data_IF_968230302075
#
_entry.id   IF_968230302075
#
_cell.length_a   1.000
_cell.length_b   1.000
_cell.length_c   1.000
_cell.angle_alpha   90.00
_cell.angle_beta   90.00
_cell.angle_gamma   90.00
#
_symmetry.space_group_name_H-M   'P 1'
#
loop_
_entity.id
_entity.type
_entity.pdbx_description
1 polymer ?
#
# COMPACT_ATOMS: atom_id res chain seq x y z
N UNK A 1 28.82 -8.49 19.74
CA UNK A 1 28.10 -7.33 20.66
C UNK A 1 26.97 -6.43 21.00
N UNK A 2 27.56 -5.34 20.01
CA UNK A 2 26.56 -3.91 19.60
C UNK A 2 25.30 -4.18 19.05
N UNK A 3 25.28 -5.19 17.64
CA UNK A 3 24.33 -5.59 17.18
C UNK A 3 23.13 -6.95 17.80
N UNK A 4 23.45 -7.54 18.96
CA UNK A 4 22.50 -8.17 20.18
C UNK A 4 22.21 -6.90 21.00
N UNK A 5 22.61 -5.80 21.49
CA UNK A 5 22.04 -5.03 22.64
C UNK A 5 21.06 -4.35 21.61
N UNK A 6 21.57 -3.45 20.21
CA UNK A 6 20.68 -2.79 19.14
C UNK A 6 19.20 -3.52 18.95
N UNK A 7 19.13 -5.28 19.06
CA UNK A 7 17.95 -5.69 18.97
C UNK A 7 16.92 -6.16 20.39
N UNK A 8 18.05 -6.25 21.07
CA UNK A 8 17.16 -6.67 22.80
C UNK A 8 16.64 -5.18 23.05
N UNK A 9 17.17 -3.73 22.50
CA UNK A 9 16.44 -2.78 22.87
C UNK A 9 15.37 -2.34 22.68
N UNK A 10 15.63 -2.72 20.84
CA UNK A 10 14.25 -2.88 20.14
C UNK A 10 12.98 -3.74 19.92
N UNK A 11 13.70 -4.81 20.78
CA UNK A 11 12.23 -5.47 21.10
C UNK A 11 11.56 -5.31 22.22
N UNK A 12 12.39 -5.04 23.56
CA UNK A 12 12.16 -4.46 24.61
C UNK A 12 11.21 -3.10 24.74
N UNK A 13 11.85 -2.11 23.29
CA UNK A 13 10.91 -1.08 23.10
C UNK A 13 9.36 -1.24 22.51
N UNK A 14 9.33 -2.35 21.89
CA UNK A 14 8.59 -3.10 21.01
C UNK A 14 7.60 -3.66 22.06
N UNK A 15 7.93 -4.84 22.89
CA UNK A 15 7.30 -5.08 24.59
C UNK A 15 6.57 -3.78 24.95
N UNK A 16 7.39 -2.72 25.27
CA UNK A 16 6.44 -1.68 26.00
C UNK A 16 5.89 -1.16 25.28
N UNK A 17 5.77 -0.83 24.30
CA UNK A 17 4.88 -0.37 23.70
C UNK A 17 3.36 -1.00 23.24
N UNK A 18 3.76 -2.43 23.03
CA UNK A 18 2.55 -3.42 22.77
C UNK A 18 1.95 -3.96 24.40
N UNK A 19 2.66 -3.64 25.50
CA UNK A 19 2.20 -3.27 26.78
C UNK A 19 1.26 -2.04 27.23
N UNK A 20 1.97 -0.37 26.63
CA UNK A 20 0.97 0.26 27.32
C UNK A 20 -0.15 0.14 25.79
N UNK A 21 0.04 -0.11 24.67
CA UNK A 21 -0.84 -0.05 23.96
C UNK A 21 -2.02 -1.29 24.43
N UNK A 22 -1.96 -2.01 24.81
CA UNK A 22 -2.62 -3.18 25.41
C UNK A 22 -3.11 -2.57 26.57
N UNK A 23 -2.52 -1.99 27.58
CA UNK A 23 -3.12 -1.27 28.77
C UNK A 23 -4.24 -0.23 28.36
N UNK A 24 -3.59 0.65 27.58
CA UNK A 24 -4.76 1.69 26.74
C UNK A 24 -6.11 1.11 26.25
N UNK A 25 -5.92 0.55 25.00
CA UNK A 25 -6.99 -0.18 24.17
C UNK A 25 -7.62 -1.45 24.85
N UNK A 26 -6.89 -1.91 25.95
CA UNK A 26 -7.62 -3.30 26.55
C UNK A 26 -9.08 -2.70 27.15
N UNK A 27 -9.52 -1.29 27.57
CA UNK A 27 -10.24 -1.38 27.97
C UNK A 27 -11.64 -1.14 26.91
N UNK A 28 -12.19 -1.97 26.64
CA UNK A 28 -13.31 -1.78 25.80
C UNK A 28 -13.43 -1.93 24.24
N UNK A 29 -14.18 -2.63 23.61
CA UNK A 29 -14.21 -2.73 22.19
C UNK A 29 -13.96 -1.53 21.53
N UNK A 30 -13.18 -0.88 21.15
CA UNK A 30 -13.17 -0.19 19.97
C UNK A 30 -12.97 -1.22 19.12
N UNK A 31 -14.36 -1.39 18.17
CA UNK A 31 -14.51 -2.39 17.41
C UNK A 31 -14.33 -2.09 16.51
N UNK A 32 -13.50 -0.92 15.76
CA UNK A 32 -12.59 -0.84 14.66
C UNK A 32 -11.53 -0.53 14.64
N UNK A 33 -10.84 -1.06 16.24
CA UNK A 33 -9.24 -1.24 16.39
C UNK A 33 -9.14 -2.45 16.77
N UNK A 34 -8.18 -3.19 15.82
CA UNK A 34 -7.25 -4.89 16.36
C UNK A 34 -6.05 -4.82 16.60
N UNK A 35 -5.62 -4.88 17.83
CA UNK A 35 -4.65 -4.98 18.54
C UNK A 35 -3.89 -6.21 17.97
N UNK A 36 -2.56 -6.45 17.31
CA UNK A 36 -1.76 -7.77 17.32
C UNK A 36 -0.42 -7.28 17.88
N UNK A 37 0.23 -8.69 18.32
CA UNK A 37 1.93 -8.59 19.04
C UNK A 37 2.40 -7.48 18.49
N UNK A 38 2.48 -7.44 17.11
CA UNK A 38 3.31 -6.50 16.07
C UNK A 38 3.04 -5.49 15.29
N UNK A 39 1.11 -5.38 15.24
CA UNK A 39 0.85 -4.76 14.33
C UNK A 39 -0.38 -3.91 15.18
N UNK A 40 -1.25 -2.83 14.65
CA UNK A 40 -2.34 -2.56 14.87
C UNK A 40 -3.08 -2.16 13.48
N UNK A 41 -4.21 -2.38 13.45
CA UNK A 41 -5.24 -2.16 12.09
C UNK A 41 -6.45 -1.25 13.10
N UNK A 42 -6.51 -0.10 12.16
CA UNK A 42 -7.53 1.12 12.31
C UNK A 42 -8.92 0.61 11.26
N UNK A 43 -9.91 -0.24 11.58
CA UNK A 43 -10.93 -0.41 10.56
C UNK A 43 -11.50 0.79 10.47
N UNK A 44 -12.58 1.25 8.79
CA UNK A 44 -13.35 2.25 9.03
C UNK A 44 -14.38 1.54 7.89
N UNK A 45 -15.99 1.79 7.84
CA UNK A 45 -17.10 1.96 6.82
C UNK A 45 -16.69 3.19 5.90
N UNK A 46 -17.04 4.34 6.99
CA UNK A 46 -17.18 5.51 6.35
C UNK A 46 -16.42 6.25 5.02
N UNK A 47 -15.11 5.98 4.79
CA UNK A 47 -14.36 5.69 3.30
C UNK A 47 -15.55 5.14 2.40
N UNK A 48 -16.42 3.92 2.65
CA UNK A 48 -17.27 3.69 1.86
C UNK A 48 -18.20 4.36 1.11
N UNK A 49 -19.14 5.08 2.05
CA UNK A 49 -19.89 6.28 1.81
C UNK A 49 -19.63 7.31 1.09
N UNK A 50 -18.34 7.39 1.14
CA UNK A 50 -17.65 8.83 0.66
C UNK A 50 -17.12 8.00 -0.92
N UNK A 51 -16.66 6.87 -1.13
CA UNK A 51 -16.66 6.03 -2.32
C UNK A 51 -17.91 6.65 -3.16
N UNK A 52 -18.71 5.74 -2.43
CA UNK A 52 -20.55 5.76 -3.14
C UNK A 52 -20.71 7.06 -3.44
N UNK A 53 -20.78 8.34 -2.83
CA UNK A 53 -20.99 9.78 -3.47
C UNK A 53 -20.15 9.81 -4.47
N UNK A 54 -19.16 9.78 -4.52
CA UNK A 54 -17.45 9.92 -5.77
C UNK A 54 -18.67 9.24 -7.36
N UNK A 55 -18.93 8.24 -7.16
CA UNK A 55 -18.97 7.16 -8.09
C UNK A 55 -20.47 7.49 -8.81
N UNK A 56 -21.14 7.86 -7.40
CA UNK A 56 -22.61 8.00 -7.54
C UNK A 56 -22.62 9.76 -8.54
N UNK A 57 -21.57 10.18 -8.34
CA UNK A 57 -21.46 12.03 -8.81
C UNK A 57 -21.11 11.74 -10.02
N UNK A 58 -19.93 10.85 -10.75
CA UNK A 58 -18.95 10.64 -11.72
C UNK A 58 -18.99 9.37 -12.57
N UNK A 59 -19.64 8.58 -12.34
CA UNK A 59 -19.62 6.91 -13.29
C UNK A 59 -18.81 6.84 -14.28
N UNK A 60 -18.81 8.13 -15.48
CA UNK A 60 -18.71 7.97 -16.56
C UNK A 60 -17.08 8.25 -16.48
N UNK A 61 -16.64 9.30 -15.66
CA UNK A 61 -15.33 9.90 -15.56
C UNK A 61 -14.38 8.63 -14.76
N UNK A 62 -14.86 7.79 -13.71
CA UNK A 62 -14.44 6.86 -13.07
C UNK A 62 -13.98 5.79 -14.16
N UNK A 63 -15.12 5.25 -15.18
CA UNK A 63 -15.15 4.77 -16.01
C UNK A 63 -14.15 4.61 -17.15
N UNK A 64 -14.30 5.65 -17.46
CA UNK A 64 -12.52 6.29 -18.45
C UNK A 64 -11.73 5.88 -17.86
N UNK A 65 -11.57 6.67 -16.45
CA UNK A 65 -10.15 6.52 -15.92
C UNK A 65 -9.57 5.05 -15.44
N UNK A 66 -10.59 4.14 -15.24
CA UNK A 66 -10.64 2.86 -15.17
C UNK A 66 -10.15 2.17 -16.22
N UNK A 67 -10.19 2.42 -17.52
CA UNK A 67 -9.99 1.68 -18.87
C UNK A 67 -8.77 2.63 -19.18
N UNK A 68 -7.97 3.54 -19.03
CA UNK A 68 -7.06 4.07 -19.39
C UNK A 68 -6.06 3.44 -18.46
N UNK A 69 -6.44 3.63 -16.91
CA UNK A 69 -5.67 2.52 -16.16
C UNK A 69 -5.27 0.99 -16.31
N UNK A 70 -6.06 0.69 -16.82
CA UNK A 70 -5.76 -0.92 -17.37
C UNK A 70 -5.43 -0.61 -19.01
N UNK A 71 -4.88 0.28 -19.77
CA UNK A 71 -4.29 0.49 -20.57
C UNK A 71 -2.78 0.92 -20.22
N UNK A 72 -2.12 1.91 -19.59
CA UNK A 72 -1.27 2.25 -18.84
C UNK A 72 -0.43 1.25 -18.30
N UNK A 73 -1.39 0.04 -16.90
CA UNK A 73 -1.19 -1.00 -16.34
C UNK A 73 -0.21 -1.88 -17.39
N UNK A 74 -0.48 -2.24 -18.66
CA UNK A 74 -0.28 -3.46 -19.64
C UNK A 74 1.03 -2.71 -20.20
N UNK A 75 1.08 -1.17 -20.27
CA UNK A 75 1.86 -0.48 -20.78
C UNK A 75 3.05 -0.34 -19.70
N UNK A 76 3.10 0.04 -18.65
CA UNK A 76 4.23 -0.23 -17.79
C UNK A 76 4.49 -1.39 -17.30
N UNK A 77 3.64 -2.66 -17.27
CA UNK A 77 4.01 -3.91 -17.22
C UNK A 77 4.94 -4.40 -18.28
N UNK A 78 4.93 -4.25 -19.50
CA UNK A 78 5.77 -4.27 -20.66
C UNK A 78 6.71 -3.15 -20.85
N UNK A 79 6.94 -1.98 -20.76
CA UNK A 79 8.05 -1.37 -20.23
C UNK A 79 9.05 -1.94 -18.72
N UNK A 80 8.38 -2.53 -17.64
CA UNK A 80 9.09 -2.89 -16.99
C UNK A 80 9.90 -4.03 -17.35
N UNK A 81 9.03 -5.11 -17.43
CA UNK A 81 9.86 -6.32 -18.44
C UNK A 81 11.14 -6.11 -19.05
N UNK A 82 10.80 -5.21 -19.87
CA UNK A 82 11.87 -4.21 -21.18
C UNK A 82 13.18 -3.72 -20.28
N UNK A 83 13.01 -2.93 -19.16
CA UNK A 83 13.89 -2.30 -18.22
C UNK A 83 14.54 -3.43 -17.42
N UNK A 84 13.75 -3.80 -16.75
CA UNK A 84 14.72 -5.09 -15.93
C UNK A 84 15.17 -5.89 -16.54
N UNK A 85 14.76 -6.34 -17.56
CA UNK A 85 15.56 -7.36 -18.69
C UNK A 85 17.09 -6.53 -19.47
N UNK A 86 17.10 -5.49 -20.01
CA UNK A 86 17.88 -4.59 -20.20
C UNK A 86 18.82 -4.29 -19.04
N UNK A 87 18.19 -3.85 -18.09
CA UNK A 87 19.81 -3.74 -17.19
C UNK A 87 20.31 -4.90 -15.97
N UNK A 88 19.52 -6.40 -16.29
CA UNK A 88 19.95 -7.36 -16.17
C UNK A 88 21.13 -7.56 -17.15
N UNK A 89 20.66 -7.49 -18.52
CA UNK A 89 21.48 -7.76 -19.29
C UNK A 89 23.15 -7.09 -19.36
N UNK A 90 22.96 -5.37 -18.81
CA UNK A 90 24.06 -4.68 -18.78
C UNK A 90 24.60 -5.55 -17.61
N UNK A 91 24.01 -5.94 -16.50
CA UNK A 91 24.47 -6.47 -15.09
C UNK A 91 25.59 -7.74 -15.73
N UNK A 92 24.91 -8.68 -16.73
CA UNK A 92 25.50 -9.82 -17.06
C UNK A 92 26.76 -9.86 -17.92
N UNK A 93 26.44 -8.76 -18.97
CA UNK A 93 27.33 -9.02 -20.34
C UNK A 93 28.48 -7.24 -20.84
N UNK A 94 27.88 -6.61 -19.78
CA UNK A 94 28.66 -5.29 -19.90
C UNK A 94 28.44 -4.15 -18.64
N UNK A 95 29.34 -5.21 -17.36
CA UNK A 95 29.17 -4.72 -16.03
C UNK A 95 29.86 -3.40 -15.81
N UNK A 96 31.32 -2.74 -16.47
CA UNK A 96 31.97 -2.11 -16.68
C UNK A 96 30.82 -0.80 -17.04
N UNK A 97 29.51 -1.15 -17.63
CA UNK A 97 28.88 -0.10 -17.88
C UNK A 97 27.70 0.21 -16.69
N UNK A 98 27.57 -0.55 -15.03
CA UNK A 98 26.75 -0.46 -14.45
C UNK A 98 27.54 0.88 -13.60
N UNK A 99 26.46 2.09 -14.06
CA UNK A 99 27.35 3.42 -13.20
C UNK A 99 26.17 3.13 -11.76
N UNK A 100 26.96 3.88 -10.70
CA UNK A 100 26.61 4.31 -9.42
C UNK A 100 25.17 4.17 -9.46
N UNK A 101 24.48 4.62 -10.62
CA UNK A 101 23.13 5.12 -10.31
C UNK A 101 22.25 4.06 -10.69
N UNK A 102 22.89 2.76 -11.13
CA UNK A 102 21.89 1.95 -11.51
C UNK A 102 22.36 0.77 -10.19
N UNK A 103 22.60 1.04 -9.33
CA UNK A 103 22.09 0.36 -8.33
C UNK A 103 21.06 0.61 -7.49
N UNK A 104 20.55 -0.49 -7.22
CA UNK A 104 19.34 -0.51 -6.26
C UNK A 104 19.98 -0.16 -4.91
N UNK A 105 19.61 0.99 -4.43
CA UNK A 105 19.89 0.77 -2.77
C UNK A 105 18.72 0.71 -1.91
N UNK A 106 18.52 -0.15 -1.00
CA UNK A 106 17.14 -0.46 -0.41
C UNK A 106 16.97 1.30 0.37
N UNK A 107 15.41 1.04 0.55
CA UNK A 107 15.17 2.31 1.47
C UNK A 107 15.39 1.79 2.93
N UNK A 108 16.46 2.83 3.55
CA UNK A 108 17.07 1.91 4.94
C UNK A 108 17.03 3.07 5.81
N UNK A 109 15.74 3.80 6.59
CA UNK A 109 15.97 4.83 7.93
C UNK A 109 17.14 5.08 8.29
N UNK A 110 17.62 5.65 8.54
CA UNK A 110 18.89 6.10 9.53
C UNK A 110 20.28 5.57 8.71
N UNK A 111 19.96 5.05 7.59
CA UNK A 111 21.43 4.32 6.95
C UNK A 111 21.67 4.79 5.49
N UNK A 112 20.55 4.67 4.62
CA UNK A 112 20.52 5.19 3.17
C UNK A 112 19.44 6.69 3.21
N UNK A 113 18.99 6.74 4.49
CA UNK A 113 17.87 7.91 4.68
C UNK A 113 18.34 8.43 5.57
N UNK A 114 18.46 10.19 5.87
CA UNK A 114 18.87 10.55 6.96
C UNK A 114 17.77 10.63 7.70
N UNK A 115 17.22 10.59 9.36
CA UNK A 115 16.09 10.57 9.50
C UNK A 115 15.18 11.92 9.60
N UNK A 116 16.01 13.15 9.31
CA UNK A 116 15.58 14.74 8.89
C UNK A 116 14.49 14.63 7.67
N UNK A 117 14.98 13.63 6.93
CA UNK A 117 14.09 13.38 5.70
C UNK A 117 12.32 12.41 5.87
N UNK A 118 12.58 12.04 7.03
CA UNK A 118 11.59 11.01 7.57
C UNK A 118 9.82 11.96 7.73
N UNK A 119 9.65 13.08 7.62
CA UNK A 119 8.42 13.69 7.67
C UNK A 119 8.07 13.57 6.14
N UNK A 120 8.81 13.70 4.91
CA UNK A 120 8.26 14.30 3.89
C UNK A 120 7.88 12.59 3.15
N UNK A 121 8.68 11.46 3.70
CA UNK A 121 8.53 10.21 3.17
C UNK A 121 7.67 9.71 4.19
N UNK A 122 6.89 10.23 5.04
CA UNK A 122 5.49 9.61 6.12
C UNK A 122 4.88 10.37 5.06
N UNK A 123 4.70 11.79 4.93
CA UNK A 123 3.61 12.55 4.09
C UNK A 123 3.71 11.76 2.03
N UNK A 124 4.91 11.22 1.46
CA UNK A 124 4.35 11.05 0.18
C UNK A 124 4.12 9.60 0.66
N UNK A 125 4.02 8.73 1.21
CA UNK A 125 3.93 7.58 1.17
C UNK A 125 1.99 7.99 2.04
N UNK A 126 1.20 8.75 2.65
CA UNK A 126 0.39 8.65 2.78
C UNK A 126 -0.21 9.18 1.72
N UNK A 127 -0.20 10.48 1.30
CA UNK A 127 -0.68 10.61 -0.11
C UNK A 127 -0.34 9.31 -1.17
N UNK A 128 0.50 8.41 -1.26
CA UNK A 128 0.16 7.46 -2.14
C UNK A 128 -0.81 6.29 -1.96
N UNK A 129 -0.46 6.09 -0.53
CA UNK A 129 -1.60 5.16 0.26
C UNK A 129 -2.67 5.24 0.30
N UNK A 130 -3.20 6.80 0.37
CA UNK A 130 -4.54 7.03 0.45
C UNK A 130 -5.39 6.84 -0.93
N UNK A 131 -4.24 7.75 -2.18
CA UNK A 131 -4.48 7.26 -3.71
C UNK A 131 -4.90 6.30 -4.52
N UNK A 132 -3.94 5.12 -3.65
CA UNK A 132 -3.40 3.98 -4.61
C UNK A 132 -5.02 3.11 -3.74
N UNK A 133 -5.19 3.15 -2.05
CA UNK A 133 -5.93 1.98 -2.34
C UNK A 133 -7.19 2.93 -2.01
N UNK A 134 -7.31 4.10 -2.44
CA UNK A 134 -8.71 5.04 -2.74
C UNK A 134 -9.19 5.01 -3.72
N UNK A 135 -8.29 4.44 -5.05
CA UNK A 135 -8.64 4.54 -6.33
C UNK A 135 -9.22 2.94 -6.85
N UNK A 136 -8.45 1.56 -5.99
CA UNK A 136 -8.86 0.45 -5.83
C UNK A 136 -10.67 0.60 -5.08
N UNK A 137 -10.96 1.25 -3.76
CA UNK A 137 -11.66 0.97 -3.59
C UNK A 137 -12.92 1.94 -4.34
N UNK A 138 -13.15 3.32 -4.96
CA UNK A 138 -13.31 3.87 -5.93
C UNK A 138 -13.86 3.04 -7.53
N UNK A 139 -13.43 1.89 -7.92
CA UNK A 139 -13.54 1.40 -8.81
C UNK A 139 -14.09 -0.04 -8.73
N UNK A 140 -13.64 -0.49 -7.37
CA UNK A 140 -14.51 -1.61 -6.67
C UNK A 140 -15.50 -0.64 -6.67
N UNK A 141 -16.32 -0.40 -5.89
CA UNK A 141 -17.61 0.43 -5.82
C UNK A 141 -18.09 0.42 -7.26
N UNK A 142 -17.84 1.38 -8.46
CA UNK A 142 -18.24 1.55 -9.58
C UNK A 142 -18.69 0.47 -10.20
N UNK A 143 -17.69 -0.76 -10.18
CA UNK A 143 -17.85 -2.53 -10.93
C UNK A 143 -18.89 -2.95 -9.59
N UNK A 144 -19.26 -2.23 -9.13
CA UNK A 144 -20.73 -2.79 -8.28
C UNK A 144 -19.90 -3.90 -7.01
N UNK A 145 -18.86 -4.09 -6.91
CA UNK A 145 -18.13 -4.88 -5.67
C UNK A 145 -18.68 -4.29 -4.77
N UNK A 146 -18.77 -5.05 -3.77
CA UNK A 146 -19.01 -4.50 -1.95
C UNK A 146 -17.39 -4.55 -1.82
N UNK A 147 -17.25 -3.66 -0.66
CA UNK A 147 -16.35 -3.45 0.33
C UNK A 147 -16.91 -3.60 1.84
N UNK A 148 -15.54 -4.70 2.08
CA UNK A 148 -16.13 -4.71 3.65
C UNK A 148 -15.99 -3.89 4.67
N UNK A 149 -15.04 -3.53 4.24
CA UNK A 149 -14.09 -2.19 5.14
C UNK A 149 -13.05 -1.58 4.62
N UNK A 150 -12.28 -0.65 4.90
CA UNK A 150 -11.30 0.21 4.76
C UNK A 150 -10.46 0.35 5.52
N UNK A 151 -8.97 0.92 5.58
CA UNK A 151 -8.66 1.47 6.77
C UNK A 151 -7.05 1.76 6.55
N UNK A 152 -6.50 2.14 7.80
CA UNK A 152 -4.77 1.96 8.11
C UNK A 152 -4.36 1.21 8.78
N UNK A 153 -3.26 0.01 8.91
CA UNK A 153 -2.42 -0.26 9.60
C UNK A 153 -0.76 0.41 10.25
N UNK A 154 -0.74 -0.28 11.10
CA UNK A 154 0.94 -0.05 11.57
C UNK A 154 1.68 -1.92 11.52
N UNK A 155 2.06 -2.13 10.80
CA UNK A 155 2.39 -3.55 10.85
C UNK A 155 4.31 -2.92 11.26
N UNK A 156 4.54 -3.58 12.87
CA UNK A 156 6.49 -3.55 12.65
C UNK A 156 6.47 -1.57 12.41
N UNK A 157 7.35 -1.21 11.79
CA UNK A 157 7.59 0.12 11.61
C UNK A 157 6.63 0.78 10.26
N UNK A 158 5.86 -0.22 9.30
CA UNK A 158 5.42 -0.09 8.30
C UNK A 158 4.25 0.28 7.73
N UNK A 159 3.44 1.33 7.95
CA UNK A 159 2.28 1.91 7.73
C UNK A 159 1.88 1.44 6.69
N UNK A 160 0.77 1.29 6.18
CA UNK A 160 -0.25 1.01 5.37
C UNK A 160 -1.39 1.16 5.28
N UNK A 161 -2.37 1.92 4.51
CA UNK A 161 -3.31 1.72 3.93
C UNK A 161 -4.38 0.64 3.47
N UNK A 162 -5.62 0.03 3.62
CA UNK A 162 -6.20 -0.93 2.91
C UNK A 162 -7.44 -0.55 2.18
N UNK A 163 -7.94 -1.30 1.54
CA UNK A 163 -9.42 -1.30 1.13
C UNK A 163 -9.53 -2.49 0.85
N UNK A 164 -10.67 -3.10 1.51
CA UNK A 164 -11.25 -5.07 1.19
C UNK A 164 -12.46 -5.26 0.54
N UNK A 165 -11.87 -5.60 -0.79
CA UNK A 165 -13.23 -5.43 -1.58
C UNK A 165 -13.48 -7.20 -1.15
N UNK A 166 -14.78 -7.58 -1.15
CA UNK A 166 -15.16 -8.47 -1.09
C UNK A 166 -14.62 -9.76 -2.23
N UNK A 167 -14.22 -10.57 -2.04
CA UNK A 167 -13.44 -11.74 -2.40
C UNK A 167 -13.90 -12.73 -2.91
N UNK A 168 -15.18 -12.76 -3.14
CA UNK A 168 -16.13 -13.65 -3.92
C UNK A 168 -16.73 -13.07 -4.70
N UNK A 169 -17.53 -11.94 -4.53
CA UNK A 169 -17.74 -11.55 -5.49
C UNK A 169 -17.24 -10.72 -6.65
N UNK A 170 -15.52 -10.35 -6.09
CA UNK A 170 -15.00 -10.13 -6.88
C UNK A 170 -14.23 -11.38 -8.14
N UNK A 171 -14.16 -12.26 -7.45
CA UNK A 171 -13.56 -13.99 -8.07
C UNK A 171 -14.45 -14.23 -8.95
N UNK A 172 -16.29 -13.62 -8.97
CA UNK A 172 -17.04 -14.54 -9.14
C UNK A 172 -17.34 -13.08 -10.80
N UNK A 173 -16.41 -11.47 -10.52
CA UNK A 173 -16.66 -10.91 -11.39
C UNK A 173 -16.34 -11.02 -12.89
N UNK A 174 -16.14 -10.79 -13.89
CA UNK A 174 -15.67 -10.47 -15.50
C UNK A 174 -14.02 -9.66 -15.20
N UNK A 175 -13.23 -10.59 -16.44
CA UNK A 175 -12.18 -10.65 -16.51
C UNK A 175 -11.54 -9.29 -16.99
N UNK A 176 -12.77 -8.18 -17.33
CA UNK A 176 -12.51 -6.15 -17.54
C UNK A 176 -12.60 -5.77 -15.99
N UNK A 177 -13.57 -6.40 -15.28
CA UNK A 177 -14.10 -5.98 -13.85
C UNK A 177 -12.48 -6.49 -13.12
N UNK A 178 -12.39 -7.18 -13.33
CA UNK A 178 -10.73 -7.58 -12.15
C UNK A 178 -9.86 -7.00 -12.98
N UNK A 179 -9.67 -6.62 -13.73
CA UNK A 179 -8.64 -5.45 -14.47
C UNK A 179 -8.28 -4.41 -14.02
N UNK A 180 -10.11 -4.07 -14.18
CA UNK A 180 -10.12 -2.41 -13.92
C UNK A 180 -9.65 -2.13 -12.02
N UNK A 181 -10.37 -3.05 -11.42
CA UNK A 181 -9.61 -3.11 -9.95
C UNK A 181 -8.26 -3.12 -9.96
N UNK A 182 -7.58 -3.84 -10.32
CA UNK A 182 -6.00 -4.54 -9.82
C UNK A 182 -5.24 -2.94 -10.65
N UNK A 183 -5.86 -2.83 -11.91
CA UNK A 183 -5.16 -1.20 -12.18
C UNK A 183 -4.84 -0.14 -11.34
N UNK A 184 -6.63 -0.37 -10.98
CA UNK A 184 -7.15 1.44 -10.42
C UNK A 184 -5.67 1.71 -9.26
N UNK A 185 -5.24 0.84 -8.55
CA UNK A 185 -4.49 1.52 -7.45
C UNK A 185 -2.72 1.96 -7.93
N UNK A 186 -2.39 1.37 -8.84
CA UNK A 186 -0.82 1.65 -9.85
C UNK A 186 -1.18 2.51 -10.45
N UNK A 187 -2.57 2.81 -11.18
CA UNK A 187 -2.83 3.98 -11.64
C UNK A 187 -2.71 5.41 -11.28
N UNK A 188 -3.01 5.59 -9.68
CA UNK A 188 -3.43 6.53 -8.79
C UNK A 188 -1.81 7.25 -8.02
#
# INVERSE_FOLDING_TARGET
MVIYLCLLVLAAGWLLIYMILRGVFSRESLGNFKLYPLAFVLRSRKAIEFFDKVVDRSPLFLTVLSNIGVAIGFGLTAFSIYFLAKNLGTYLFAPQQVGPQNIVVPLIIGVTIKLEHLPYILLALGIVLITHEGMHGLVARLEKIRLKSTGFFLAFIFPGGFVEPDEEEFNKAPPKTKMRVAAAGSFA
#
